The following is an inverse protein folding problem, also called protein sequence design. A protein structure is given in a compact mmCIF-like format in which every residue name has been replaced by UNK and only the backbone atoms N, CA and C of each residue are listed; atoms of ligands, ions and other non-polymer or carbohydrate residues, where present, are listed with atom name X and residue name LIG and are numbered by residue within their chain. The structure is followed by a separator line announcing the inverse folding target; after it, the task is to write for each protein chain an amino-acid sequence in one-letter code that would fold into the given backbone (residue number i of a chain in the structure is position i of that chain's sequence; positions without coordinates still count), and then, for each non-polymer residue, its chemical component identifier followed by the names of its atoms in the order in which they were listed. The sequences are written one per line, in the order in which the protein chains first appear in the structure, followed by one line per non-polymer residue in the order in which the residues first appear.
data_IF_660273115406
#
_entry.id   IF_660273115406
#
_cell.length_a   1.000
_cell.length_b   1.000
_cell.length_c   1.000
_cell.angle_alpha   90.00
_cell.angle_beta   90.00
_cell.angle_gamma   90.00
#
_symmetry.space_group_name_H-M   'P 1'
#
loop_
_entity.id
_entity.type
_entity.pdbx_description
1 polymer ?
#
# COMPACT_ATOMS: atom_id res chain seq x y z
N UNK A 1 -6.16 -32.54 -36.01
CA UNK A 1 -7.20 -33.41 -35.08
C UNK A 1 -7.76 -32.57 -33.90
N UNK A 2 -9.05 -31.96 -34.42
CA UNK A 2 -9.38 -30.67 -33.21
C UNK A 2 -10.88 -31.74 -32.81
N UNK A 3 -10.53 -31.57 -31.33
CA UNK A 3 -12.05 -31.87 -30.86
C UNK A 3 -12.94 -30.79 -30.55
N UNK A 4 -14.19 -30.78 -30.95
CA UNK A 4 -15.59 -30.14 -30.71
C UNK A 4 -16.03 -29.58 -29.46
N UNK A 5 -16.80 -28.53 -29.86
CA UNK A 5 -17.30 -27.61 -28.54
C UNK A 5 -18.99 -28.27 -27.78
N UNK A 6 -18.92 -28.61 -27.01
CA UNK A 6 -20.25 -28.53 -26.55
C UNK A 6 -21.17 -27.41 -25.87
N UNK A 7 -22.56 -27.56 -26.19
CA UNK A 7 -23.62 -26.81 -26.64
C UNK A 7 -24.26 -25.66 -26.15
N UNK A 8 -24.69 -24.75 -26.29
CA UNK A 8 -25.37 -23.29 -25.72
C UNK A 8 -27.07 -23.54 -26.33
N UNK A 9 -28.28 -23.85 -25.34
CA UNK A 9 -29.70 -23.48 -25.26
C UNK A 9 -30.29 -22.99 -24.92
N UNK A 10 -30.78 -21.56 -24.89
CA UNK A 10 -31.80 -20.91 -25.72
C UNK A 10 -32.87 -21.15 -24.33
N UNK A 11 -33.91 -20.19 -24.41
CA UNK A 11 -34.99 -19.63 -24.01
C UNK A 11 -36.19 -20.43 -22.59
N UNK A 12 -36.74 -19.12 -22.37
CA UNK A 12 -38.20 -18.52 -22.63
C UNK A 12 -38.75 -17.75 -21.00
N UNK A 13 -38.93 -16.79 -21.28
CA UNK A 13 -40.08 -15.63 -21.38
C UNK A 13 -41.07 -16.40 -20.84
N UNK A 14 -41.95 -15.35 -20.13
CA UNK A 14 -43.47 -15.02 -19.88
C UNK A 14 -43.41 -14.20 -18.62
N UNK A 15 -43.59 -12.94 -18.83
CA UNK A 15 -45.26 -12.43 -18.34
C UNK A 15 -45.77 -12.14 -17.21
N UNK A 16 -46.44 -11.35 -16.42
CA UNK A 16 -46.84 -9.93 -16.45
C UNK A 16 -47.56 -9.89 -15.55
N UNK A 17 -47.57 -8.65 -15.12
CA UNK A 17 -48.84 -7.46 -14.09
C UNK A 17 -49.00 -8.01 -12.94
N UNK A 18 -48.87 -7.03 -11.75
CA UNK A 18 -49.55 -5.82 -11.42
C UNK A 18 -51.06 -5.94 -10.68
N UNK A 19 -51.06 -5.42 -9.22
CA UNK A 19 -51.76 -4.89 -8.99
C UNK A 19 -52.06 -4.82 -7.28
N UNK A 20 -51.60 -3.31 -6.50
CA UNK A 20 -51.83 -2.79 -5.89
C UNK A 20 -52.64 -3.38 -4.38
N UNK A 21 -51.93 -2.82 -2.82
CA UNK A 21 -52.72 -2.15 -2.34
C UNK A 21 -51.63 -1.75 -0.80
N UNK A 22 -51.95 -0.87 -0.51
CA UNK A 22 -51.37 0.43 0.80
C UNK A 22 -51.37 -0.27 2.15
N UNK A 23 -50.44 -0.04 2.37
CA UNK A 23 -50.16 -0.38 4.16
C UNK A 23 -49.03 0.81 4.73
N UNK A 24 -49.19 1.85 5.08
CA UNK A 24 -47.44 2.51 5.58
C UNK A 24 -47.39 1.84 7.12
N UNK A 25 -45.97 1.56 7.00
CA UNK A 25 -45.85 1.17 8.01
C UNK A 25 -44.09 1.77 8.05
N UNK A 26 -43.91 2.11 9.19
CA UNK A 26 -42.83 2.82 9.89
C UNK A 26 -41.62 2.47 10.05
N UNK A 27 -40.17 3.27 9.28
CA UNK A 27 -39.14 3.13 8.98
C UNK A 27 -38.51 2.46 10.53
N UNK A 28 -38.24 1.08 10.48
CA UNK A 28 -37.13 0.10 11.39
C UNK A 28 -36.20 -0.07 10.65
N UNK A 29 -34.51 0.77 10.00
CA UNK A 29 -33.81 -0.01 9.00
C UNK A 29 -33.08 -0.83 9.96
N UNK A 30 -33.72 -2.23 10.12
CA UNK A 30 -32.66 -3.76 10.21
C UNK A 30 -31.97 -3.16 9.67
N UNK A 31 -30.88 -4.09 10.00
CA UNK A 31 -29.42 -4.18 9.34
C UNK A 31 -29.68 -5.41 9.01
N UNK A 32 -29.51 -5.20 7.18
CA UNK A 32 -29.39 -6.14 6.54
C UNK A 32 -28.29 -6.95 5.90
N UNK A 33 -28.66 -7.99 7.49
CA UNK A 33 -27.06 -8.47 7.65
C UNK A 33 -27.07 -9.80 6.05
N UNK A 34 -26.14 -9.35 5.29
CA UNK A 34 -26.23 -10.43 3.70
C UNK A 34 -25.18 -11.30 4.54
N UNK A 35 -25.63 -12.47 4.31
CA UNK A 35 -25.59 -13.34 4.20
C UNK A 35 -24.32 -14.13 2.93
N UNK A 36 -22.68 -13.86 3.59
CA UNK A 36 -21.22 -13.85 3.07
C UNK A 36 -21.30 -15.31 3.65
N UNK A 37 -21.83 -16.62 3.47
CA UNK A 37 -21.48 -17.90 3.50
C UNK A 37 -19.49 -17.80 3.83
N UNK A 38 -19.22 -17.37 4.83
CA UNK A 38 -17.63 -17.72 5.41
C UNK A 38 -17.67 -19.06 4.94
N UNK A 39 -16.22 -18.48 4.14
CA UNK A 39 -15.35 -19.82 3.72
C UNK A 39 -14.08 -19.60 4.83
N UNK A 40 -14.65 -20.66 5.86
CA UNK A 40 -14.10 -21.16 7.14
C UNK A 40 -12.29 -21.82 6.72
N UNK A 41 -11.69 -20.52 6.71
CA UNK A 41 -10.56 -21.03 6.51
C UNK A 41 -9.50 -21.54 7.81
N UNK A 42 -9.41 -22.09 8.43
CA UNK A 42 -9.05 -22.47 9.69
C UNK A 42 -7.76 -21.46 9.83
N UNK A 43 -7.84 -20.89 10.84
CA UNK A 43 -6.56 -19.59 11.16
C UNK A 43 -5.26 -20.42 10.98
N UNK A 44 -4.52 -19.64 10.47
CA UNK A 44 -3.12 -20.62 10.15
C UNK A 44 -2.81 -20.51 11.30
N UNK A 45 -1.96 -21.96 12.42
CA UNK A 45 -1.61 -21.88 13.61
C UNK A 45 -0.36 -21.54 13.35
N UNK A 46 -0.04 -20.46 13.00
CA UNK A 46 1.62 -19.82 13.17
C UNK A 46 1.38 -18.62 13.82
N UNK A 47 2.43 -19.35 14.76
CA UNK A 47 2.44 -17.94 15.51
C UNK A 47 2.85 -16.99 15.18
N UNK A 48 2.23 -15.18 15.70
CA UNK A 48 2.65 -14.26 15.15
C UNK A 48 4.05 -13.86 15.18
N UNK A 49 4.71 -14.38 13.59
CA UNK A 49 5.75 -14.13 12.81
C UNK A 49 6.05 -12.74 13.86
N UNK A 50 7.32 -12.44 15.21
CA UNK A 50 8.10 -10.88 15.21
C UNK A 50 8.08 -10.27 14.64
N UNK A 51 7.41 -9.16 14.49
CA UNK A 51 7.75 -7.99 13.09
C UNK A 51 9.46 -7.91 12.52
N UNK A 52 9.80 -8.78 12.35
CA UNK A 52 11.42 -8.98 11.71
C UNK A 52 12.24 -7.40 11.39
N UNK A 53 11.30 -6.65 11.34
CA UNK A 53 11.19 -5.40 10.71
C UNK A 53 11.67 -4.18 11.79
N UNK A 54 11.43 -4.76 13.06
CA UNK A 54 11.75 -4.03 14.95
C UNK A 54 13.12 -4.38 15.32
N UNK A 55 13.85 -5.67 14.22
CA UNK A 55 15.17 -5.83 14.48
C UNK A 55 16.18 -4.69 14.90
N UNK A 56 16.90 -4.75 16.10
CA UNK A 56 17.94 -3.85 16.47
C UNK A 56 19.32 -3.97 15.25
N UNK A 57 19.86 -5.50 14.88
CA UNK A 57 20.10 -5.63 13.80
C UNK A 57 20.23 -5.04 12.21
N UNK A 58 18.82 -5.50 12.32
CA UNK A 58 18.14 -4.14 11.09
C UNK A 58 18.72 -2.55 11.07
N UNK A 59 17.71 -2.42 12.46
CA UNK A 59 18.47 -0.44 12.55
C UNK A 59 19.87 -0.49 12.50
N UNK A 60 20.85 -1.28 13.03
CA UNK A 60 22.10 -1.41 12.75
C UNK A 60 22.86 -0.72 11.42
N UNK A 61 22.32 -2.07 10.62
CA UNK A 61 21.96 -1.84 9.41
C UNK A 61 21.83 -1.35 8.46
N UNK A 62 20.63 -0.31 8.85
CA UNK A 62 20.42 0.99 8.07
C UNK A 62 21.24 1.93 8.87
N UNK A 63 21.69 2.29 9.81
CA UNK A 63 22.76 3.02 10.39
C UNK A 63 23.88 3.15 9.90
N UNK A 64 24.42 1.88 9.42
CA UNK A 64 25.95 1.75 8.84
C UNK A 64 25.71 2.03 7.29
N UNK A 65 24.67 1.87 6.09
CA UNK A 65 24.26 2.31 4.83
C UNK A 65 23.97 3.85 4.91
N UNK A 66 23.40 4.22 5.65
CA UNK A 66 22.95 5.83 6.08
C UNK A 66 23.61 6.90 6.10
N UNK A 67 24.60 6.42 7.48
CA UNK A 67 25.30 7.71 8.24
C UNK A 67 26.76 7.00 8.26
N UNK A 68 27.21 5.98 7.66
CA UNK A 68 28.96 5.71 7.94
C UNK A 68 29.51 6.41 6.22
N UNK A 69 30.96 5.85 6.42
CA UNK A 69 31.55 6.50 4.74
C UNK A 69 31.30 4.69 4.33
N UNK A 70 31.24 3.64 5.24
CA UNK A 70 31.41 1.83 4.55
C UNK A 70 30.30 2.04 3.67
N UNK A 71 29.07 3.14 4.56
CA UNK A 71 27.86 2.98 3.23
C UNK A 71 27.52 4.15 1.89
N UNK A 72 28.81 4.63 2.18
CA UNK A 72 28.74 6.07 0.67
C UNK A 72 28.86 4.86 -0.58
N UNK A 73 29.50 4.27 -1.01
CA UNK A 73 29.48 3.28 -2.69
C UNK A 73 27.73 3.24 -2.79
N UNK A 74 27.30 2.63 -1.57
CA UNK A 74 25.75 2.34 -1.81
C UNK A 74 25.07 3.67 -1.98
N UNK A 75 25.01 4.57 -1.40
CA UNK A 75 24.64 5.93 -1.57
C UNK A 75 24.37 6.84 -2.13
N UNK A 76 25.71 6.89 -2.79
CA UNK A 76 26.38 7.55 -3.93
C UNK A 76 25.29 6.59 -5.14
N UNK A 77 25.37 5.80 -5.36
CA UNK A 77 24.92 4.57 -6.48
C UNK A 77 23.14 4.74 -6.70
N UNK A 78 22.67 4.50 -5.46
CA UNK A 78 21.02 4.45 -5.12
C UNK A 78 20.14 5.60 -5.01
N UNK A 79 21.34 6.78 -4.84
CA UNK A 79 20.15 7.60 -3.99
C UNK A 79 20.70 8.83 -5.12
N UNK A 80 21.82 8.98 -6.11
CA UNK A 80 21.71 9.62 -7.03
C UNK A 80 21.20 9.60 -7.89
N UNK A 81 21.11 8.08 -8.39
CA UNK A 81 19.45 7.13 -8.99
C UNK A 81 18.28 7.96 -9.06
N UNK A 82 17.84 7.88 -7.83
CA UNK A 82 16.61 8.07 -7.27
C UNK A 82 16.15 9.50 -7.77
N UNK A 83 17.25 10.25 -6.96
CA UNK A 83 17.29 11.86 -7.32
C UNK A 83 17.61 11.94 -8.81
N UNK A 84 18.32 11.37 -9.66
CA UNK A 84 17.71 11.78 -11.08
C UNK A 84 16.68 11.57 -11.52
N UNK A 85 16.23 10.57 -11.15
CA UNK A 85 14.93 9.97 -11.62
C UNK A 85 13.64 11.09 -11.24
N UNK A 86 14.00 11.36 -10.11
CA UNK A 86 13.07 13.09 -9.65
C UNK A 86 13.14 13.96 -10.04
N UNK A 87 14.06 14.08 -10.69
CA UNK A 87 14.50 15.49 -11.42
C UNK A 87 13.94 15.88 -12.49
N UNK A 88 14.28 14.47 -13.55
CA UNK A 88 13.48 13.92 -14.73
C UNK A 88 12.13 14.34 -14.65
N UNK A 89 11.38 13.56 -14.29
CA UNK A 89 10.11 13.12 -13.77
C UNK A 89 8.89 14.28 -13.09
N UNK A 90 9.44 14.87 -12.28
CA UNK A 90 8.92 16.62 -11.36
C UNK A 90 10.07 17.54 -11.35
N UNK A 91 10.84 17.98 -12.63
CA UNK A 91 11.78 18.86 -13.17
C UNK A 91 11.24 20.72 -11.94
N UNK A 92 9.96 20.36 -12.12
CA UNK A 92 9.26 22.05 -11.17
C UNK A 92 9.09 21.32 -10.12
N UNK A 93 10.05 22.24 -9.44
CA UNK A 93 10.07 22.17 -7.41
C UNK A 93 9.19 23.28 -6.58
N UNK A 94 7.91 23.41 -7.34
CA UNK A 94 7.22 24.60 -6.68
C UNK A 94 6.29 24.42 -5.52
N UNK A 95 6.21 25.67 -4.61
CA UNK A 95 5.35 25.44 -3.69
C UNK A 95 4.00 24.58 -4.03
N UNK A 96 3.66 23.51 -3.27
CA UNK A 96 2.51 23.08 -3.79
C UNK A 96 3.28 21.21 -4.16
N UNK A 97 4.06 21.22 -4.74
CA UNK A 97 3.83 19.55 -5.25
C UNK A 97 4.91 18.96 -3.95
N UNK A 98 4.73 18.12 -3.38
CA UNK A 98 5.47 17.19 -2.18
C UNK A 98 5.67 15.79 -2.61
N UNK A 99 7.08 15.20 -2.41
CA UNK A 99 7.42 13.92 -2.85
C UNK A 99 7.41 13.41 -1.48
N UNK A 100 6.35 12.41 -2.02
CA UNK A 100 6.24 10.65 -0.83
C UNK A 100 7.55 10.10 -0.90
N UNK A 101 8.32 9.45 0.26
CA UNK A 101 9.46 8.15 0.24
C UNK A 101 8.66 7.23 1.74
N UNK A 102 7.87 6.22 0.97
CA UNK A 102 7.69 5.57 1.89
C UNK A 102 8.62 4.70 2.24
N UNK A 103 8.50 3.73 3.64
CA UNK A 103 9.80 3.00 3.94
C UNK A 103 10.87 3.97 3.83
N UNK A 104 10.76 5.22 4.43
CA UNK A 104 11.99 5.69 4.12
C UNK A 104 13.17 5.60 5.33
N UNK A 105 12.69 4.45 6.29
CA UNK A 105 13.94 4.02 7.31
C UNK A 105 14.54 5.66 8.12
N UNK A 106 15.46 5.50 8.15
CA UNK A 106 16.67 6.49 8.80
C UNK A 106 16.30 7.95 8.02
N UNK A 107 15.46 8.23 7.09
CA UNK A 107 15.07 9.57 6.27
C UNK A 107 16.22 9.54 5.70
N UNK A 108 17.89 9.37 5.16
CA UNK A 108 18.57 9.66 4.77
C UNK A 108 18.48 10.03 3.31
N UNK A 109 17.75 9.41 2.04
CA UNK A 109 17.92 9.64 1.17
C UNK A 109 16.54 11.10 1.27
N UNK A 110 15.86 10.86 2.08
CA UNK A 110 14.67 12.61 2.50
C UNK A 110 15.59 13.25 2.34
N UNK A 111 16.60 13.40 3.18
CA UNK A 111 17.80 14.78 3.53
C UNK A 111 18.15 15.13 2.30
N UNK A 112 18.43 13.76 1.39
CA UNK A 112 19.44 14.12 -0.34
C UNK A 112 18.21 14.57 -1.09
N UNK A 113 16.99 14.55 -1.07
CA UNK A 113 15.94 15.05 -1.69
C UNK A 113 15.26 16.50 -1.58
N UNK A 114 15.42 17.18 -0.11
CA UNK A 114 15.32 18.37 0.40
C UNK A 114 16.52 18.92 0.30
N UNK A 115 17.78 18.38 -0.31
CA UNK A 115 18.78 19.41 -0.50
C UNK A 115 18.81 19.77 -1.96
N UNK A 116 18.02 18.68 -2.71
CA UNK A 116 17.66 19.57 -4.10
C UNK A 116 16.54 20.52 -4.02
N UNK A 117 15.99 20.61 -3.16
CA UNK A 117 14.61 22.12 -3.10
C UNK A 117 13.34 21.52 -3.13
N UNK A 118 12.80 19.83 -3.13
CA UNK A 118 11.89 19.41 -2.99
C UNK A 118 11.66 19.52 -1.80
N UNK A 119 10.26 20.13 -1.40
CA UNK A 119 8.90 19.30 -0.19
C UNK A 119 9.19 18.12 -0.37
N UNK A 120 9.10 17.24 0.63
CA UNK A 120 9.05 15.59 1.18
C UNK A 120 8.97 15.67 2.72
N UNK A 121 7.97 14.35 2.47
CA UNK A 121 7.22 13.77 3.37
C UNK A 121 7.65 12.31 3.41
N UNK A 122 8.34 11.43 4.34
CA UNK A 122 8.70 10.71 4.92
C UNK A 122 8.12 9.96 5.74
N UNK A 123 7.66 8.52 5.11
CA UNK A 123 6.63 7.61 5.87
C UNK A 123 7.67 6.53 5.96
N UNK A 124 6.91 5.96 7.67
CA UNK A 124 8.29 4.35 8.37
C UNK A 124 7.17 4.53 9.27
N UNK A 125 6.80 3.14 9.37
CA UNK A 125 5.87 2.39 10.13
C UNK A 125 6.73 2.00 11.64
N UNK A 126 7.92 1.41 11.41
CA UNK A 126 8.79 1.05 12.42
C UNK A 126 9.01 2.42 13.21
N UNK A 127 8.56 2.25 14.29
CA UNK A 127 8.92 2.93 15.51
C UNK A 127 9.74 3.40 16.14
N UNK A 128 10.88 1.75 16.22
CA UNK A 128 12.14 2.02 16.19
C UNK A 128 13.52 2.57 15.29
N UNK A 129 13.23 2.30 13.67
CA UNK A 129 13.46 3.50 12.64
C UNK A 129 13.48 5.21 12.86
N UNK A 130 11.69 5.34 12.93
CA UNK A 130 11.79 6.65 13.31
C UNK A 130 12.41 7.09 14.15
N UNK A 131 12.36 6.63 15.30
CA UNK A 131 13.04 7.27 16.67
C UNK A 131 14.65 7.27 16.39
N UNK A 132 15.03 6.12 15.94
CA UNK A 132 16.40 6.67 15.32
C UNK A 132 17.06 7.48 14.15
N UNK A 133 15.92 8.39 13.84
CA UNK A 133 16.14 8.96 12.88
C UNK A 133 16.39 10.64 13.34
N UNK A 134 15.64 10.58 14.25
CA UNK A 134 15.66 12.23 14.94
C UNK A 134 16.70 12.45 15.61
#
# INVERSE_FOLDING_TARGET
VGLPPPPTTTQSNGKKQQKDTNTKTTFTKKSNQENRASLSYPPPSTPPVPSSYDSIHQVITHLIRDYTEVGLPIRSSLYSWSISKLKRYCPDRKEGKKVLIPGAGLGRLGLEVVKEGYHVEMNEISIVMASAAH
#
